data_IF_785192174117
#
_entry.id   IF_785192174117
#
_cell.length_a   1.000
_cell.length_b   1.000
_cell.length_c   1.000
_cell.angle_alpha   90.00
_cell.angle_beta   90.00
_cell.angle_gamma   90.00
#
_symmetry.space_group_name_H-M   'P 1'
#
loop_
_entity.id
_entity.type
_entity.pdbx_description
1 polymer ?
#
# COMPACT_ATOMS: atom_id res chain seq x y z
N UNK A 1 -9.34 -24.43 36.59
CA UNK A 1 -10.16 -23.69 35.42
C UNK A 1 -9.96 -22.47 35.32
N UNK A 2 -9.56 -21.70 33.82
CA UNK A 2 -9.40 -20.91 33.79
C UNK A 2 -9.30 -19.99 34.28
N UNK A 3 -8.75 -18.47 34.81
CA UNK A 3 -9.19 -17.66 35.76
C UNK A 3 -10.35 -16.85 35.04
N UNK A 4 -11.21 -15.65 35.64
CA UNK A 4 -12.28 -14.98 34.33
C UNK A 4 -11.44 -14.41 34.29
N UNK A 5 -11.13 -13.35 35.03
CA UNK A 5 -9.83 -12.15 34.79
C UNK A 5 -9.14 -12.21 33.77
N UNK A 6 -8.65 -13.88 33.48
CA UNK A 6 -7.58 -13.94 32.60
C UNK A 6 -7.74 -14.02 31.34
N UNK A 7 -9.20 -14.46 30.96
CA UNK A 7 -9.76 -15.01 30.23
C UNK A 7 -10.53 -13.50 29.48
N UNK A 8 -11.18 -12.61 30.61
CA UNK A 8 -11.61 -11.07 30.10
C UNK A 8 -10.58 -10.16 29.55
N UNK A 9 -9.48 -10.52 29.91
CA UNK A 9 -8.13 -9.90 30.18
C UNK A 9 -7.32 -10.08 28.88
N UNK A 10 -7.34 -11.50 28.15
CA UNK A 10 -6.60 -11.98 26.73
C UNK A 10 -7.74 -11.30 25.69
N UNK A 11 -9.04 -11.43 26.01
CA UNK A 11 -10.03 -11.17 25.41
C UNK A 11 -10.19 -9.82 24.77
N UNK A 12 -10.02 -8.89 26.18
CA UNK A 12 -9.79 -7.61 26.18
C UNK A 12 -8.86 -6.65 24.97
N UNK A 13 -7.59 -7.61 25.19
CA UNK A 13 -6.61 -7.24 24.62
C UNK A 13 -6.43 -7.40 23.34
N UNK A 14 -7.24 -8.18 22.61
CA UNK A 14 -7.18 -8.73 21.40
C UNK A 14 -8.41 -7.85 20.67
N UNK A 15 -9.29 -7.26 21.99
CA UNK A 15 -10.40 -6.32 21.01
C UNK A 15 -10.04 -5.04 21.05
N UNK A 16 -9.06 -4.59 21.83
CA UNK A 16 -8.13 -3.16 21.87
C UNK A 16 -7.20 -2.89 20.82
N UNK A 17 -6.46 -4.24 20.85
CA UNK A 17 -5.52 -4.61 19.63
C UNK A 17 -6.16 -4.07 18.01
N UNK A 18 -7.19 -4.69 17.96
CA UNK A 18 -7.83 -5.00 16.39
C UNK A 18 -9.01 -3.66 16.73
N UNK A 19 -9.24 -2.78 17.77
CA UNK A 19 -9.68 -1.79 17.52
C UNK A 19 -9.07 -0.80 17.20
N UNK A 20 -7.81 -0.02 17.45
CA UNK A 20 -6.96 0.59 17.33
C UNK A 20 -6.60 0.08 16.11
N UNK A 21 -5.90 -1.12 15.78
CA UNK A 21 -5.25 -1.77 14.65
C UNK A 21 -6.31 -2.04 13.58
N UNK A 22 -7.29 -1.94 13.15
CA UNK A 22 -8.24 -2.29 12.56
C UNK A 22 -8.34 -2.88 11.33
N UNK A 23 -8.11 -4.24 11.72
CA UNK A 23 -7.92 -5.26 10.41
C UNK A 23 -9.32 -5.46 9.40
N UNK A 24 -9.27 -5.93 8.60
CA UNK A 24 -10.22 -6.20 7.49
C UNK A 24 -11.97 -6.71 8.27
N UNK A 25 -11.80 -7.20 9.15
CA UNK A 25 -12.78 -8.03 9.83
C UNK A 25 -13.73 -7.05 10.78
N UNK A 26 -12.84 -6.12 11.51
CA UNK A 26 -13.61 -5.17 12.32
C UNK A 26 -13.95 -3.99 11.28
N UNK A 27 -13.34 -3.86 10.19
CA UNK A 27 -13.71 -2.54 9.30
C UNK A 27 -15.38 -3.07 8.62
N UNK A 28 -15.16 -4.36 8.47
CA UNK A 28 -16.57 -5.04 7.54
C UNK A 28 -17.77 -5.57 8.54
N UNK A 29 -17.19 -5.46 9.48
CA UNK A 29 -18.41 -5.72 11.17
C UNK A 29 -18.49 -4.31 11.71
N UNK A 30 -18.15 -3.16 10.83
CA UNK A 30 -18.54 -1.63 11.87
C UNK A 30 -17.88 -1.25 12.74
N UNK A 31 -17.28 -1.83 13.10
CA UNK A 31 -16.39 -1.72 14.51
C UNK A 31 -15.51 -0.81 14.39
N UNK A 32 -15.67 0.40 13.83
CA UNK A 32 -14.36 1.70 13.43
C UNK A 32 -14.89 3.01 14.43
N UNK A 33 -14.11 3.61 14.89
CA UNK A 33 -14.50 4.80 15.47
C UNK A 33 -15.21 5.63 14.31
N UNK A 34 -15.03 5.49 13.27
CA UNK A 34 -15.56 6.02 12.10
C UNK A 34 -17.44 5.88 12.11
N UNK A 35 -17.21 4.65 12.37
CA UNK A 35 -18.81 3.80 11.86
C UNK A 35 -19.32 4.25 12.92
N UNK A 36 -19.25 3.77 14.51
CA UNK A 36 -19.47 4.21 15.68
C UNK A 36 -20.22 5.77 15.92
N UNK A 37 -18.99 6.96 15.43
CA UNK A 37 -19.62 7.60 15.03
C UNK A 37 -19.79 8.78 13.72
N UNK A 38 -20.15 7.92 12.70
CA UNK A 38 -20.77 8.22 11.33
C UNK A 38 -21.45 9.34 11.58
N UNK A 39 -22.78 9.72 11.92
CA UNK A 39 -23.70 10.54 12.15
C UNK A 39 -23.33 12.30 12.75
N UNK A 40 -22.03 12.18 14.16
CA UNK A 40 -21.72 13.06 14.07
C UNK A 40 -20.00 13.95 13.50
N UNK A 41 -19.67 13.13 13.15
CA UNK A 41 -18.44 13.02 11.68
C UNK A 41 -19.46 13.63 10.74
N UNK A 42 -20.23 12.87 10.46
CA UNK A 42 -20.62 13.62 8.96
C UNK A 42 -20.04 12.95 7.78
N UNK A 43 -19.97 13.52 6.18
CA UNK A 43 -19.67 12.96 4.95
C UNK A 43 -18.47 13.41 4.58
N UNK A 44 -17.54 12.65 4.38
CA UNK A 44 -16.00 12.90 4.22
C UNK A 44 -16.23 13.52 2.47
N UNK A 45 -16.89 13.30 2.05
CA UNK A 45 -17.01 13.27 0.33
C UNK A 45 -17.37 15.11 0.38
N UNK A 46 -18.44 15.45 1.26
CA UNK A 46 -18.98 16.96 1.51
C UNK A 46 -18.09 17.62 1.90
N UNK A 47 -17.37 17.11 2.96
CA UNK A 47 -16.06 18.27 3.81
C UNK A 47 -15.11 17.62 4.43
N UNK A 48 -13.86 17.62 3.65
CA UNK A 48 -13.31 16.33 3.74
C UNK A 48 -12.13 17.27 5.12
N UNK A 49 -12.01 18.58 5.37
CA UNK A 49 -11.16 19.02 6.17
C UNK A 49 -11.89 19.02 7.56
N UNK A 50 -13.45 19.63 7.83
CA UNK A 50 -14.11 19.27 8.76
C UNK A 50 -14.15 18.00 9.07
N UNK A 51 -14.58 17.18 8.22
CA UNK A 51 -14.63 15.46 8.57
C UNK A 51 -12.95 14.82 9.65
N UNK A 52 -12.24 15.29 9.01
CA UNK A 52 -10.68 14.89 9.60
C UNK A 52 -10.34 15.73 10.88
N UNK A 53 -10.64 17.31 10.92
CA UNK A 53 -10.79 17.60 12.29
C UNK A 53 -11.54 17.06 13.47
N UNK A 54 -12.92 16.39 12.87
CA UNK A 54 -13.04 15.85 14.04
C UNK A 54 -13.52 14.69 14.28
N UNK A 55 -13.14 13.82 13.00
CA UNK A 55 -12.29 11.95 13.54
C UNK A 55 -11.28 12.18 13.86
N UNK A 56 -9.82 13.08 13.91
CA UNK A 56 -9.16 12.70 14.60
C UNK A 56 -9.04 12.76 16.42
N UNK A 57 -10.06 14.24 16.49
CA UNK A 57 -10.61 14.56 17.78
C UNK A 57 -11.29 12.95 18.12
N UNK A 58 -12.31 12.47 17.49
CA UNK A 58 -13.24 11.23 17.90
C UNK A 58 -12.17 10.11 18.76
N UNK A 59 -11.35 9.57 17.24
CA UNK A 59 -10.72 8.58 17.53
C UNK A 59 -9.24 8.97 18.48
N UNK A 60 -9.01 9.79 18.44
CA UNK A 60 -8.18 10.41 19.84
C UNK A 60 -9.35 10.03 21.37
N UNK A 61 -10.29 10.39 22.06
CA UNK A 61 -11.14 10.67 22.81
C UNK A 61 -11.50 8.82 22.76
N UNK A 62 -11.65 8.03 21.52
CA UNK A 62 -12.56 6.76 21.85
C UNK A 62 -11.21 5.54 21.75
N UNK A 63 -9.81 5.93 21.74
CA UNK A 63 -8.26 5.15 22.04
C UNK A 63 -8.15 5.64 23.70
N UNK A 64 -8.46 6.64 24.24
CA UNK A 64 -7.65 7.38 25.01
C UNK A 64 -8.61 6.42 26.47
N UNK A 65 -9.95 6.51 26.20
CA UNK A 65 -11.25 5.41 26.94
C UNK A 65 -10.59 3.79 27.08
N UNK A 66 -10.18 3.29 26.41
CA UNK A 66 -9.95 2.29 26.49
C UNK A 66 -9.35 1.79 27.68
N UNK A 67 -8.09 2.16 28.48
CA UNK A 67 -7.64 1.71 29.66
C UNK A 67 -8.57 1.87 30.65
N UNK A 68 -10.05 3.09 30.53
CA UNK A 68 -10.94 2.77 31.29
C UNK A 68 -11.95 1.58 31.06
N UNK A 69 -12.05 1.83 30.32
CA UNK A 69 -13.31 0.37 29.91
C UNK A 69 -13.12 -0.81 29.81
N UNK A 70 -11.26 -1.14 30.07
CA UNK A 70 -10.55 -2.21 31.13
C UNK A 70 -11.19 -2.17 32.08
N UNK A 71 -10.42 -0.94 33.18
CA UNK A 71 -10.92 -0.96 34.08
C UNK A 71 -12.31 -1.40 34.64
N UNK A 72 -13.11 -1.01 33.77
CA UNK A 72 -14.46 -1.14 34.11
C UNK A 72 -14.99 -3.02 34.45
N UNK A 73 -14.59 -3.15 32.87
CA UNK A 73 -14.93 -4.62 32.68
C UNK A 73 -13.73 -5.59 33.71
N UNK A 74 -12.72 -5.17 33.83
CA UNK A 74 -12.22 -5.83 35.47
C UNK A 74 -12.94 -6.24 36.71
N UNK A 75 -13.67 -4.71 36.72
CA UNK A 75 -14.38 -4.92 38.09
C UNK A 75 -15.76 -5.94 37.94
N UNK A 76 -16.34 -6.85 36.94
CA UNK A 76 -16.56 -7.39 36.99
C UNK A 76 -15.85 -8.75 36.51
N UNK A 77 -14.87 -9.03 36.07
CA UNK A 77 -14.43 -9.97 35.68
C UNK A 77 -13.22 -10.79 37.23
N UNK A 78 -13.36 -9.99 37.91
CA UNK A 78 -12.66 -9.95 38.99
C UNK A 78 -13.23 -9.10 40.64
N UNK A 79 -14.56 -9.61 40.65
CA UNK A 79 -15.22 -8.99 41.80
C UNK A 79 -14.43 -9.06 43.16
N UNK A 80 -13.83 -10.32 43.43
CA UNK A 80 -12.96 -10.41 44.75
C UNK A 80 -12.57 -9.38 45.03
N UNK A 81 -11.61 -8.85 43.89
CA UNK A 81 -10.55 -7.42 44.30
C UNK A 81 -11.54 -6.43 44.74
N UNK A 82 -12.50 -6.45 44.75
CA UNK A 82 -13.16 -5.03 45.61
C UNK A 82 -12.88 -4.20 44.35
N UNK A 83 -12.48 -3.95 43.29
CA UNK A 83 -12.22 -2.44 42.77
C UNK A 83 -13.65 -1.37 42.33
N UNK A 84 -14.76 -2.24 42.75
CA UNK A 84 -15.89 -0.93 42.69
C UNK A 84 -15.25 -0.26 43.75
N UNK A 85 -14.49 -0.23 45.10
CA UNK A 85 -14.17 0.78 46.00
C UNK A 85 -12.69 1.00 45.66
N UNK A 86 -12.67 1.91 45.16
CA UNK A 86 -10.54 2.89 44.67
C UNK A 86 -10.40 2.80 46.17
N UNK A 87 -10.92 2.33 47.49
CA UNK A 87 -10.03 2.89 48.96
C UNK A 87 -9.94 1.48 49.36
N UNK A 88 -10.23 0.94 48.66
CA UNK A 88 -10.10 -0.73 49.14
C UNK A 88 -9.16 -1.59 48.19
N UNK A 89 -9.29 -1.24 47.11
CA UNK A 89 -8.51 -1.52 46.10
C UNK A 89 -6.93 -1.77 45.70
N UNK A 90 -5.93 -2.90 45.77
CA UNK A 90 -5.00 -3.55 45.77
C UNK A 90 -3.78 -1.93 44.79
N UNK A 91 -2.95 -1.41 45.75
CA UNK A 91 -2.42 -0.15 45.38
C UNK A 91 -2.06 -0.37 43.60
N UNK A 92 -1.83 -1.06 42.94
CA UNK A 92 -1.67 -1.32 41.21
C UNK A 92 -2.60 -0.93 40.61
N UNK A 93 -4.21 -1.10 41.06
CA UNK A 93 -5.01 -0.77 40.52
C UNK A 93 -5.82 0.75 40.50
N UNK A 94 -5.03 1.02 42.15
CA UNK A 94 -5.76 2.45 42.39
C UNK A 94 -4.98 3.41 41.20
N UNK A 95 -3.52 3.13 40.75
CA UNK A 95 -2.29 3.88 39.99
C UNK A 95 -3.20 3.26 38.38
N UNK A 96 -3.63 2.51 38.23
CA UNK A 96 -3.77 1.72 36.92
C UNK A 96 -5.27 2.83 36.84
N UNK A 97 -6.03 2.90 37.48
CA UNK A 97 -7.16 3.78 37.30
C UNK A 97 -6.92 5.30 37.13
N UNK A 98 -5.84 5.54 37.89
CA UNK A 98 -5.54 7.19 37.66
C UNK A 98 -5.10 7.61 36.22
N UNK A 99 -4.10 6.51 36.02
CA UNK A 99 -3.57 6.61 34.27
C UNK A 99 -4.70 6.84 33.32
N UNK A 100 -5.69 5.47 33.65
CA UNK A 100 -6.71 5.50 32.62
C UNK A 100 -7.89 6.25 33.02
N UNK A 101 -8.16 7.46 33.92
CA UNK A 101 -8.72 8.50 33.74
C UNK A 101 -7.68 9.75 33.49
N UNK A 102 -6.83 9.97 33.50
CA UNK A 102 -5.88 10.97 32.96
C UNK A 102 -5.76 10.88 31.73
N UNK A 103 -5.90 9.76 30.79
CA UNK A 103 -5.34 9.79 29.16
C UNK A 103 -7.24 10.49 28.76
N UNK A 104 -8.01 9.94 28.86
CA UNK A 104 -9.63 10.59 28.52
C UNK A 104 -9.65 12.26 28.99
N UNK A 105 -8.95 12.91 29.86
CA UNK A 105 -8.97 13.61 30.75
C UNK A 105 -8.17 14.70 29.93
N UNK A 106 -6.84 14.75 29.57
CA UNK A 106 -5.95 14.93 28.89
C UNK A 106 -6.26 15.52 27.51
N UNK A 107 -6.18 14.27 26.50
CA UNK A 107 -7.60 14.47 25.42
C UNK A 107 -8.69 15.04 25.32
N UNK A 108 -9.42 15.35 26.53
CA UNK A 108 -10.60 16.11 26.59
C UNK A 108 -9.54 17.57 26.86
N UNK A 109 -9.04 17.68 27.39
CA UNK A 109 -8.48 19.76 27.51
C UNK A 109 -7.82 19.46 25.94
N UNK A 110 -7.23 18.78 25.36
CA UNK A 110 -6.56 19.22 24.22
C UNK A 110 -7.40 19.22 23.02
N UNK A 111 -8.63 18.61 22.74
CA UNK A 111 -10.43 18.71 22.01
C UNK A 111 -10.33 20.02 22.54
N UNK A 112 -10.63 20.33 23.50
CA UNK A 112 -11.47 21.40 24.03
C UNK A 112 -10.61 22.83 23.63
N UNK A 113 -8.83 22.91 23.87
CA UNK A 113 -7.99 23.47 23.16
C UNK A 113 -7.92 23.74 21.74
N UNK A 114 -8.36 22.78 20.99
CA UNK A 114 -8.27 22.74 19.58
C UNK A 114 -9.73 23.51 19.42
N UNK A 115 -11.25 23.24 20.01
CA UNK A 115 -12.66 23.93 19.52
C UNK A 115 -12.24 25.43 20.13
N UNK A 116 -12.34 26.02 21.02
CA UNK A 116 -11.47 27.20 21.60
C UNK A 116 -11.75 28.38 19.93
N UNK A 117 -10.49 27.87 19.29
CA UNK A 117 -10.46 28.88 18.21
C UNK A 117 -10.65 28.06 16.96
N UNK A 118 -11.95 27.29 17.14
CA UNK A 118 -12.31 26.94 15.91
C UNK A 118 -11.41 26.03 15.29
N UNK A 119 -10.76 25.34 15.48
CA UNK A 119 -9.55 24.26 14.89
C UNK A 119 -8.60 24.65 14.77
N UNK A 120 -8.40 26.38 14.99
CA UNK A 120 -7.02 26.57 14.58
C UNK A 120 -5.76 26.31 14.87
N UNK A 121 -5.34 25.57 16.43
CA UNK A 121 -4.57 24.91 16.92
C UNK A 121 -4.60 23.65 16.38
N UNK A 122 -5.09 22.97 15.34
CA UNK A 122 -5.21 21.41 15.78
C UNK A 122 -3.95 21.58 14.37
N UNK A 123 -3.19 20.20 14.49
CA UNK A 123 -2.49 19.80 13.72
C UNK A 123 -2.54 20.17 12.03
N UNK A 124 -3.40 20.00 11.59
CA UNK A 124 -4.08 19.79 10.13
C UNK A 124 -4.30 20.97 9.90
N UNK A 125 -5.03 22.00 10.49
CA UNK A 125 -5.59 23.50 10.84
C UNK A 125 -3.99 24.72 10.64
N UNK A 126 -2.98 23.61 11.65
CA UNK A 126 -1.93 24.80 11.60
C UNK A 126 -0.89 23.89 9.75
N UNK A 127 -1.43 23.06 9.78
CA UNK A 127 -0.36 22.56 8.22
C UNK A 127 -0.91 23.55 7.51
N UNK A 128 -2.30 23.52 7.05
CA UNK A 128 -2.97 24.38 6.31
C UNK A 128 -2.66 25.84 5.96
N UNK A 129 -2.52 26.63 7.44
CA UNK A 129 -2.01 27.90 7.59
C UNK A 129 -0.90 28.34 6.85
N UNK A 130 0.17 27.07 6.64
CA UNK A 130 1.17 27.78 6.41
C UNK A 130 1.85 27.51 4.92
N UNK A 131 0.02 26.96 3.88
CA UNK A 131 -0.18 27.43 2.66
C UNK A 131 -0.85 28.71 2.20
N UNK A 132 -1.75 28.87 3.30
CA UNK A 132 -2.69 30.67 3.80
C UNK A 132 -1.66 31.67 3.09
N UNK A 133 -2.49 32.44 2.32
CA UNK A 133 -1.56 34.10 1.39
C UNK A 133 -1.70 34.99 3.21
N UNK A 134 -0.70 35.68 2.92
CA UNK A 134 -0.95 36.79 4.18
C UNK A 134 -2.68 37.17 4.55
N UNK A 135 -3.48 37.32 3.64
CA UNK A 135 -4.44 38.13 3.85
C UNK A 135 -5.83 37.07 3.57
N UNK A 136 -5.30 35.65 3.67
CA UNK A 136 -6.41 34.62 3.83
C UNK A 136 -6.25 33.49 4.78
N UNK A 137 -6.97 33.44 5.60
CA UNK A 137 -6.80 32.38 6.61
C UNK A 137 -6.74 30.83 6.01
N UNK A 138 -6.50 30.16 7.02
CA UNK A 138 -6.27 28.74 6.49
C UNK A 138 -7.31 28.03 6.11
N UNK A 139 -8.91 28.13 6.66
CA UNK A 139 -10.00 28.04 6.16
C UNK A 139 -10.33 28.35 4.90
N UNK A 140 -9.54 29.04 4.03
CA UNK A 140 -9.57 29.50 2.44
C UNK A 140 -8.47 27.97 1.96
N UNK A 141 -7.61 28.09 2.75
CA UNK A 141 -7.15 26.82 1.70
C UNK A 141 -7.88 25.34 2.06
N UNK A 142 -8.42 25.32 3.62
CA UNK A 142 -9.47 24.36 3.50
C UNK A 142 -10.48 24.48 3.01
N UNK A 143 -11.10 25.33 2.27
CA UNK A 143 -12.04 25.12 1.41
C UNK A 143 -11.58 24.88 -0.19
N UNK A 144 -10.21 25.43 -0.46
CA UNK A 144 -10.10 24.94 -1.63
C UNK A 144 -9.45 23.09 -1.64
N UNK A 145 -8.98 22.73 -0.82
CA UNK A 145 -9.00 21.18 -0.57
C UNK A 145 -10.06 20.57 -0.55
N UNK A 146 -11.25 21.52 0.14
CA UNK A 146 -12.28 20.28 0.01
C UNK A 146 -13.05 20.64 -1.66
N UNK A 147 -13.04 21.68 -2.21
CA UNK A 147 -13.42 21.66 -3.33
C UNK A 147 -13.05 20.73 -4.46
N UNK A 148 -11.92 20.36 -4.16
CA UNK A 148 -10.82 19.50 -4.79
C UNK A 148 -10.72 18.01 -5.05
N UNK A 149 -11.15 17.77 -3.66
CA UNK A 149 -11.37 16.57 -3.11
C UNK A 149 -12.95 16.04 -3.49
N UNK A 150 -13.91 17.12 -3.84
CA UNK A 150 -15.44 16.59 -4.21
C UNK A 150 -15.20 16.49 -5.76
N UNK A 151 -14.11 16.42 -6.53
CA UNK A 151 -13.87 16.37 -8.01
C UNK A 151 -13.94 14.51 -8.06
N UNK A 152 -14.51 14.38 -9.29
CA UNK A 152 -13.97 12.48 -9.10
C UNK A 152 -12.94 12.45 -10.10
N UNK A 153 -12.40 13.44 -10.46
CA UNK A 153 -10.72 13.21 -10.91
C UNK A 153 -9.58 13.66 -9.71
N UNK A 154 -9.63 12.63 -8.72
CA UNK A 154 -8.63 12.22 -7.93
C UNK A 154 -8.26 10.90 -7.69
N UNK A 155 -6.78 10.88 -7.53
CA UNK A 155 -6.34 9.62 -6.92
C UNK A 155 -6.49 9.23 -5.89
N UNK A 156 -7.14 7.79 -5.72
CA UNK A 156 -7.41 7.50 -4.12
C UNK A 156 -7.08 5.84 -3.78
N UNK A 157 -6.16 5.53 -3.07
CA UNK A 157 -5.50 4.43 -2.81
C UNK A 157 -5.79 4.01 -1.07
N UNK A 158 -5.86 2.85 -1.00
CA UNK A 158 -6.20 2.47 0.64
C UNK A 158 -7.85 2.89 1.26
N UNK A 159 -7.55 2.19 2.61
CA UNK A 159 -8.53 2.13 3.40
C UNK A 159 -9.10 3.69 3.64
N UNK A 160 -10.05 3.73 4.23
CA UNK A 160 -10.76 5.32 4.45
C UNK A 160 -10.04 5.94 5.71
N UNK A 161 -9.62 4.89 6.92
CA UNK A 161 -9.25 5.04 7.78
C UNK A 161 -7.19 5.41 7.56
N UNK A 162 -7.01 4.95 6.48
CA UNK A 162 -5.54 5.04 6.25
C UNK A 162 -5.81 4.61 4.60
N UNK A 163 -5.08 5.97 4.14
CA UNK A 163 -5.70 6.14 2.34
C UNK A 163 -4.39 7.51 2.27
N UNK A 164 -4.39 7.24 0.93
CA UNK A 164 -3.89 8.83 0.29
C UNK A 164 -4.56 8.96 -0.56
N UNK A 165 -4.58 10.21 -1.48
CA UNK A 165 -5.33 11.18 -2.21
C UNK A 165 -4.64 11.90 -2.66
N UNK A 166 -4.66 11.91 -4.19
CA UNK A 166 -3.53 13.04 -4.82
C UNK A 166 -5.13 13.53 -5.57
N UNK A 167 -4.91 15.26 -5.49
CA UNK A 167 -5.52 15.94 -6.10
C UNK A 167 -5.03 17.18 -7.27
N UNK A 168 -5.54 17.61 -8.39
CA UNK A 168 -5.06 18.99 -9.25
C UNK A 168 -3.44 19.52 -8.32
N UNK A 169 -3.65 19.86 -6.88
CA UNK A 169 -3.03 20.52 -6.38
C UNK A 169 -2.74 19.98 -4.93
N UNK A 170 -3.09 19.25 -4.53
CA UNK A 170 -2.75 18.64 -3.02
C UNK A 170 -2.60 16.87 -3.41
N UNK A 171 -1.32 16.58 -2.06
CA UNK A 171 -1.04 15.29 -1.97
C UNK A 171 -1.54 15.00 -0.53
N UNK A 172 -2.35 14.18 -0.19
CA UNK A 172 -2.74 14.24 0.94
C UNK A 172 -2.42 12.50 1.55
N UNK A 173 -2.18 12.46 2.66
CA UNK A 173 -2.06 11.33 3.33
C UNK A 173 -2.82 11.61 5.25
N UNK A 174 -3.42 10.05 4.75
CA UNK A 174 -4.31 9.98 5.79
C UNK A 174 -4.20 8.99 6.58
N UNK A 175 -3.54 9.17 7.87
CA UNK A 175 -3.74 8.05 8.71
C UNK A 175 -4.71 7.95 10.10
N UNK A 176 -4.34 6.94 11.09
CA UNK A 176 -5.30 6.86 12.66
C UNK A 176 -5.52 8.52 13.07
N UNK A 177 -4.40 9.12 13.56
CA UNK A 177 -4.14 10.21 13.88
C UNK A 177 -3.71 11.51 13.12
N UNK A 178 -3.23 11.38 11.90
CA UNK A 178 -2.81 12.41 11.31
C UNK A 178 -3.07 12.84 10.22
N UNK A 179 -3.26 13.90 9.60
CA UNK A 179 -3.66 13.96 7.77
C UNK A 179 -2.57 15.15 7.80
N UNK A 180 -1.34 14.37 6.79
CA UNK A 180 -0.46 14.86 6.29
C UNK A 180 -1.16 15.96 4.71
N UNK A 181 -0.24 16.55 4.84
CA UNK A 181 -0.89 17.75 3.32
C UNK A 181 -0.09 18.12 3.09
N UNK A 182 0.93 17.97 1.56
CA UNK A 182 1.73 19.02 0.89
C UNK A 182 0.84 19.37 -0.55
N UNK A 183 1.63 20.90 -0.61
CA UNK A 183 1.03 21.19 -2.28
C UNK A 183 1.88 20.23 -3.43
N UNK A 184 1.41 19.93 -4.62
CA UNK A 184 2.25 19.02 -5.69
C UNK A 184 3.38 19.92 -6.01
N UNK A 185 2.77 21.56 -6.18
CA UNK A 185 4.44 22.57 -6.65
C UNK A 185 5.26 22.28 -5.83
N UNK A 186 5.16 22.08 -4.63
CA UNK A 186 6.46 22.27 -3.37
C UNK A 186 6.90 20.85 -3.62
N UNK A 187 6.75 19.93 -3.53
CA UNK A 187 7.09 18.53 -3.14
C UNK A 187 8.02 17.80 -4.43
N UNK A 188 8.75 17.22 -3.70
CA UNK A 188 9.26 16.21 -4.36
C UNK A 188 9.46 14.96 -3.91
N UNK A 189 8.90 14.00 -4.80
CA UNK A 189 8.77 12.51 -4.77
C UNK A 189 9.80 11.57 -4.88
N UNK A 190 10.23 10.91 -4.22
CA UNK A 190 11.60 9.79 -4.39
C UNK A 190 10.85 8.58 -4.09
N UNK A 191 11.02 7.29 -4.71
CA UNK A 191 10.68 6.10 -4.61
C UNK A 191 11.72 5.18 -3.57
N UNK A 192 11.45 5.33 -2.57
CA UNK A 192 12.44 4.80 -1.79
C UNK A 192 12.82 3.64 -1.32
N UNK A 193 12.13 2.89 -1.53
CA UNK A 193 11.52 1.27 -1.37
C UNK A 193 10.72 0.50 -2.17
N UNK A 194 10.96 -0.72 -2.85
CA UNK A 194 10.21 -1.74 -3.18
C UNK A 194 9.99 -3.03 -2.45
N UNK A 195 8.96 -3.44 -1.73
CA UNK A 195 8.96 -4.79 -1.14
C UNK A 195 7.79 -5.55 -1.83
N UNK A 196 8.10 -6.98 -2.72
CA UNK A 196 7.48 -7.81 -2.70
C UNK A 196 7.06 -8.51 -1.66
N UNK A 197 5.27 -8.64 -2.09
CA UNK A 197 4.72 -9.40 -0.89
C UNK A 197 4.38 -10.87 -1.69
N UNK A 198 4.83 -12.14 -1.35
CA UNK A 198 4.54 -13.41 -2.20
C UNK A 198 2.79 -13.47 -2.04
N UNK A 199 2.04 -13.51 -0.93
CA UNK A 199 1.14 -13.40 -0.56
C UNK A 199 0.14 -12.59 -0.26
N UNK A 200 -0.67 -12.02 -1.24
CA UNK A 200 -1.76 -10.84 -0.50
C UNK A 200 -2.89 -11.44 -0.02
N UNK A 201 -3.64 -10.91 1.23
CA UNK A 201 -4.92 -11.56 1.40
C UNK A 201 -6.18 -11.43 0.43
N UNK A 202 -6.18 -10.47 -0.40
CA UNK A 202 -7.00 -10.61 -1.72
C UNK A 202 -6.59 -11.57 -2.96
N UNK A 203 -5.24 -11.80 -2.93
CA UNK A 203 -4.81 -12.36 -4.07
C UNK A 203 -3.77 -13.37 -3.64
N UNK A 204 -3.97 -15.15 -4.08
CA UNK A 204 -3.01 -15.56 -4.00
C UNK A 204 -1.59 -14.82 -5.56
N UNK A 205 -1.56 -14.05 -5.69
CA UNK A 205 -0.54 -13.03 -6.22
C UNK A 205 0.38 -12.42 -6.15
N UNK A 206 2.01 -12.71 -6.27
CA UNK A 206 2.85 -11.82 -5.36
C UNK A 206 2.41 -10.21 -5.70
N UNK A 207 2.01 -9.87 -4.75
CA UNK A 207 2.06 -8.03 -4.85
C UNK A 207 2.98 -7.17 -4.63
N UNK A 208 3.72 -6.47 -5.48
CA UNK A 208 4.60 -5.57 -5.28
C UNK A 208 4.11 -3.98 -4.50
N UNK A 209 4.72 -3.56 -2.83
CA UNK A 209 4.33 -2.32 -2.48
C UNK A 209 4.89 -1.34 -2.65
N UNK A 210 5.20 -0.15 -3.15
CA UNK A 210 6.04 0.88 -3.39
C UNK A 210 6.14 1.89 -2.47
N UNK A 211 7.24 2.15 -2.00
CA UNK A 211 6.93 3.40 -0.25
C UNK A 211 7.85 4.39 -1.40
N UNK A 212 6.80 5.56 -1.51
CA UNK A 212 7.19 7.01 -1.84
C UNK A 212 6.97 8.08 -0.84
N UNK A 213 8.50 8.43 -1.00
CA UNK A 213 8.63 10.13 0.27
C UNK A 213 8.34 10.58 -0.32
N UNK A 214 7.36 11.71 0.22
CA UNK A 214 6.44 12.76 -0.55
C UNK A 214 7.42 14.16 0.95
N UNK A 215 8.95 14.52 0.03
CA UNK A 215 9.31 15.70 0.91
C UNK A 215 9.28 17.02 0.53
N UNK A 216 8.40 18.32 0.83
CA UNK A 216 8.06 19.26 0.59
C UNK A 216 9.36 20.48 1.20
N UNK A 217 9.78 21.50 -0.01
CA UNK A 217 10.81 22.35 -0.41
C UNK A 217 10.27 23.50 1.02
N UNK A 218 8.91 23.70 1.89
CA UNK A 218 8.57 24.06 2.68
C UNK A 218 9.15 23.57 4.40
N UNK A 219 10.54 24.04 4.42
CA UNK A 219 11.02 23.59 6.11
C UNK A 219 9.85 22.97 6.80
N UNK A 220 8.53 23.72 7.23
CA UNK A 220 8.07 23.57 8.14
C UNK A 220 7.30 22.57 7.70
N UNK A 221 6.44 22.01 6.65
CA UNK A 221 5.85 20.72 6.33
C UNK A 221 7.08 19.54 6.68
N UNK A 222 6.72 19.08 7.64
CA UNK A 222 7.06 16.75 7.57
C UNK A 222 7.12 16.17 6.66
N UNK A 223 8.51 15.83 6.36
CA UNK A 223 7.76 14.77 4.97
C UNK A 223 7.23 13.34 5.76
N UNK A 224 6.62 12.88 4.78
CA UNK A 224 5.84 11.76 5.11
C UNK A 224 6.13 10.51 3.77
N UNK A 225 6.12 9.71 4.29
CA UNK A 225 6.40 8.51 3.37
C UNK A 225 4.32 7.90 2.74
N UNK A 226 4.22 7.70 1.34
CA UNK A 226 2.89 7.27 1.08
C UNK A 226 3.33 5.89 0.67
N UNK A 227 2.82 4.50 0.63
CA UNK A 227 2.56 3.32 0.51
C UNK A 227 1.40 3.18 -0.70
N UNK A 228 2.08 2.49 -1.96
CA UNK A 228 1.29 1.74 -2.73
C UNK A 228 1.03 0.50 -3.81
N UNK A 229 0.24 0.01 -3.94
CA UNK A 229 0.42 -1.02 -4.91
C UNK A 229 1.25 -0.49 -6.40
N UNK A 230 2.40 -1.35 -6.67
CA UNK A 230 3.21 -0.86 -8.05
C UNK A 230 2.12 -1.05 -9.01
N UNK A 231 1.18 -1.52 -9.12
CA UNK A 231 -0.08 -1.41 -10.25
C UNK A 231 -0.90 -0.49 -10.44
N UNK A 232 -0.98 0.18 -8.99
CA UNK A 232 -1.58 2.09 -9.50
C UNK A 232 -0.28 2.66 -9.66
N UNK A 233 1.03 2.51 -9.61
CA UNK A 233 1.97 3.55 -9.68
C UNK A 233 1.40 4.57 -11.26
N UNK A 234 1.33 3.87 -12.22
CA UNK A 234 1.07 4.53 -13.41
C UNK A 234 -0.22 5.70 -13.07
N UNK A 235 -1.64 5.13 -12.23
CA UNK A 235 -2.36 6.44 -12.60
C UNK A 235 -2.20 7.51 -11.35
N UNK A 236 -1.20 6.76 -10.05
CA UNK A 236 -0.47 8.00 -9.49
C UNK A 236 0.31 9.04 -10.32
N UNK A 237 1.15 8.24 -11.11
CA UNK A 237 2.11 9.35 -12.20
C UNK A 237 1.31 10.52 -13.40
N UNK A 238 0.11 9.57 -13.62
CA UNK A 238 -0.63 10.40 -14.85
C UNK A 238 -1.39 11.81 -13.84
N UNK A 239 -1.87 11.10 -12.48
CA UNK A 239 -2.38 12.58 -11.74
C UNK A 239 -1.49 13.37 -10.85
N UNK A 240 -0.34 13.40 -11.21
CA UNK A 240 1.43 13.98 -10.09
C UNK A 240 1.56 15.00 -11.80
N UNK A 241 2.01 16.31 -10.58
CA UNK A 241 2.92 17.18 -11.99
C UNK A 241 3.90 17.43 -11.79
N UNK A 242 4.82 16.70 -10.41
CA UNK A 242 5.99 16.47 -10.58
C UNK A 242 6.37 15.69 -10.80
N UNK A 243 7.48 15.25 -11.27
CA UNK A 243 8.01 13.71 -11.62
C UNK A 243 8.50 13.03 -10.50
N UNK A 244 8.32 11.78 -10.40
CA UNK A 244 8.66 10.71 -9.46
C UNK A 244 10.34 10.61 -9.22
N UNK A 245 11.29 10.35 -8.88
CA UNK A 245 12.46 10.31 -8.98
C UNK A 245 12.69 8.70 -7.68
N UNK A 246 13.37 8.24 -8.92
CA UNK A 246 13.62 6.77 -8.05
C UNK A 246 14.95 6.74 -7.29
N UNK A 247 15.10 5.96 -6.36
CA UNK A 247 16.31 5.90 -5.43
C UNK A 247 17.32 4.67 -6.71
N UNK A 248 18.59 5.11 -6.37
CA UNK A 248 19.32 3.85 -6.89
C UNK A 248 19.21 2.58 -6.63
N UNK A 249 18.60 1.43 -7.38
CA UNK A 249 18.29 -0.04 -7.27
C UNK A 249 17.12 -0.33 -6.75
N UNK A 250 16.44 0.84 -6.83
CA UNK A 250 14.93 0.22 -7.17
C UNK A 250 14.43 -0.19 -8.42
N UNK A 251 13.74 -1.49 -8.43
CA UNK A 251 13.00 -1.68 -10.02
C UNK A 251 11.69 -1.68 -9.35
N UNK A 252 10.55 -0.88 -10.43
CA UNK A 252 9.27 -1.22 -10.12
C UNK A 252 8.56 -1.80 -11.11
N UNK A 253 7.90 -2.92 -10.84
CA UNK A 253 6.87 -3.78 -11.89
C UNK A 253 5.50 -3.32 -11.65
N UNK A 254 5.28 -2.87 -13.21
CA UNK A 254 4.02 -1.73 -13.15
C UNK A 254 3.12 -3.57 -13.49
N UNK A 255 3.49 -4.38 -13.88
CA UNK A 255 2.67 -5.06 -14.63
C UNK A 255 2.96 -6.78 -14.29
N UNK A 256 2.49 -7.72 -14.27
CA UNK A 256 2.35 -9.38 -14.20
C UNK A 256 3.73 -9.24 -14.95
N UNK A 257 3.23 -8.81 -16.45
CA UNK A 257 3.98 -9.01 -17.57
C UNK A 257 5.75 -8.79 -16.98
N UNK A 258 5.74 -7.42 -16.74
CA UNK A 258 7.21 -7.24 -16.27
C UNK A 258 7.83 -8.17 -15.03
N UNK A 259 7.06 -8.76 -14.20
CA UNK A 259 7.43 -9.34 -13.29
C UNK A 259 8.10 -10.72 -14.20
N UNK A 260 7.20 -11.27 -14.80
CA UNK A 260 7.48 -12.17 -15.89
C UNK A 260 8.39 -12.59 -16.69
N UNK A 261 8.31 -10.77 -17.09
CA UNK A 261 9.97 -10.94 -17.89
C UNK A 261 11.11 -10.69 -17.44
N UNK A 262 10.89 -10.59 -15.94
CA UNK A 262 12.34 -10.46 -15.66
C UNK A 262 12.79 -12.23 -14.86
N UNK A 263 11.94 -12.89 -14.35
CA UNK A 263 11.95 -13.71 -13.91
C UNK A 263 12.09 -14.61 -15.54
N UNK A 264 11.70 -14.77 -16.33
CA UNK A 264 11.84 -15.30 -17.51
C UNK A 264 13.56 -14.83 -18.11
N UNK A 265 13.79 -14.11 -18.09
CA UNK A 265 15.34 -13.51 -18.64
C UNK A 265 15.97 -14.05 -17.68
N UNK A 266 16.13 -14.26 -15.75
CA UNK A 266 17.18 -14.98 -15.07
C UNK A 266 17.23 -16.24 -15.27
N UNK A 267 15.61 -17.10 -15.43
CA UNK A 267 15.24 -18.86 -15.93
C UNK A 267 16.42 -18.83 -17.25
N UNK A 268 16.08 -18.23 -18.12
CA UNK A 268 16.96 -18.31 -19.77
C UNK A 268 18.48 -17.89 -19.63
N UNK A 269 18.61 -17.39 -18.61
CA UNK A 269 20.48 -17.19 -18.74
C UNK A 269 20.92 -18.18 -18.03
N UNK A 270 19.83 -19.21 -17.35
CA UNK A 270 20.89 -20.38 -16.66
C UNK A 270 20.86 -21.86 -17.66
N UNK A 271 19.99 -21.27 -18.63
CA UNK A 271 19.99 -22.24 -19.59
C UNK A 271 21.17 -22.35 -20.54
N UNK A 272 21.39 -23.73 -21.03
CA UNK A 272 22.47 -23.73 -21.84
C UNK A 272 22.68 -23.10 -23.30
N UNK A 273 23.57 -22.37 -23.26
CA UNK A 273 24.28 -21.18 -24.29
C UNK A 273 23.80 -22.35 -25.58
N UNK A 274 23.24 -21.04 -26.81
CA UNK A 274 23.73 -21.70 -28.07
C UNK A 274 24.95 -21.29 -28.57
N UNK A 275 25.71 -21.86 -29.18
CA UNK A 275 26.79 -21.61 -30.26
C UNK A 275 26.37 -21.32 -31.68
N UNK A 276 26.66 -19.87 -31.85
CA UNK A 276 26.38 -19.81 -33.38
C UNK A 276 27.52 -20.49 -34.76
N UNK A 277 26.75 -21.19 -35.35
CA UNK A 277 27.78 -21.46 -36.57
C UNK A 277 28.49 -20.36 -37.03
N UNK A 278 29.70 -20.90 -37.44
CA UNK A 278 30.46 -18.93 -38.21
C UNK A 278 30.30 -18.79 -39.43
N UNK A 279 29.12 -19.62 -40.15
CA UNK A 279 28.29 -18.73 -41.29
C UNK A 279 27.44 -18.41 -41.35
N UNK A 280 26.69 -18.39 -39.87
CA UNK A 280 25.53 -17.84 -39.82
C UNK A 280 25.21 -16.46 -39.14
N UNK A 281 25.38 -15.10 -40.02
CA UNK A 281 25.11 -14.01 -38.97
C UNK A 281 24.10 -14.12 -38.60
N UNK A 282 24.11 -12.75 -37.56
CA UNK A 282 22.84 -12.70 -36.65
C UNK A 282 22.27 -11.55 -37.17
N UNK A 283 20.82 -11.16 -37.53
CA UNK A 283 20.20 -10.13 -37.75
C UNK A 283 19.42 -9.54 -36.97
N UNK A 284 18.67 -8.47 -37.15
CA UNK A 284 18.10 -7.76 -35.98
C UNK A 284 16.73 -8.26 -35.73
N UNK A 285 16.26 -8.16 -34.55
CA UNK A 285 14.93 -9.12 -34.39
C UNK A 285 14.07 -8.47 -34.72
N UNK A 286 13.20 -9.72 -35.46
CA UNK A 286 12.20 -9.39 -36.05
C UNK A 286 10.99 -8.78 -35.29
N UNK A 287 10.61 -8.66 -33.72
CA UNK A 287 9.40 -8.24 -33.28
C UNK A 287 10.21 -6.64 -32.78
N UNK A 288 11.37 -6.31 -32.14
CA UNK A 288 11.46 -4.96 -31.96
C UNK A 288 12.37 -4.07 -33.31
N UNK A 289 13.02 -4.90 -34.20
CA UNK A 289 13.55 -4.43 -35.04
C UNK A 289 14.64 -3.19 -34.09
N UNK A 290 14.93 -3.18 -33.23
CA UNK A 290 15.99 -2.87 -32.38
C UNK A 290 17.74 -3.67 -31.84
N UNK A 291 16.91 -4.65 -31.00
CA UNK A 291 18.11 -5.41 -30.82
C UNK A 291 18.45 -6.29 -31.87
N UNK A 292 19.62 -7.21 -31.44
CA UNK A 292 19.96 -8.22 -32.40
C UNK A 292 19.37 -9.69 -32.12
N UNK A 293 18.99 -10.89 -33.02
CA UNK A 293 18.33 -11.75 -32.18
C UNK A 293 19.82 -12.09 -31.36
N UNK A 294 19.35 -12.71 -29.86
CA UNK A 294 19.82 -13.25 -29.23
C UNK A 294 19.11 -14.08 -28.49
N UNK A 295 18.39 -15.02 -29.20
CA UNK A 295 17.50 -16.23 -28.19
C UNK A 295 17.78 -17.46 -29.69
N UNK A 296 17.98 -18.38 -29.31
CA UNK A 296 16.97 -19.90 -29.98
C UNK A 296 16.53 -20.79 -29.36
N UNK A 297 15.66 -20.85 -29.95
CA UNK A 297 15.32 -21.99 -29.37
C UNK A 297 15.24 -23.67 -29.52
N UNK A 298 15.95 -24.70 -28.44
CA UNK A 298 16.44 -25.58 -28.59
C UNK A 298 16.08 -26.84 -27.51
N UNK A 299 15.42 -27.77 -28.38
CA UNK A 299 14.80 -28.50 -27.13
C UNK A 299 15.53 -29.22 -26.32
N UNK A 300 16.10 -28.72 -24.76
CA UNK A 300 16.91 -29.59 -23.69
C UNK A 300 15.92 -29.67 -22.65
N UNK A 301 14.42 -29.60 -22.79
CA UNK A 301 13.89 -30.42 -21.52
C UNK A 301 13.88 -31.80 -22.01
N UNK A 302 14.44 -32.75 -20.46
CA UNK A 302 14.29 -33.82 -20.47
C UNK A 302 12.85 -35.03 -20.31
N UNK A 303 11.77 -34.40 -21.04
CA UNK A 303 10.19 -35.11 -20.75
C UNK A 303 10.74 -36.45 -22.20
N UNK A 304 10.71 -37.34 -20.95
CA UNK A 304 10.66 -39.08 -21.81
C UNK A 304 9.23 -39.60 -22.25
N UNK A 305 8.01 -39.44 -22.45
CA UNK A 305 6.53 -39.02 -23.51
C UNK A 305 6.02 -38.68 -23.44
N UNK A 306 5.75 -37.93 -24.43
CA UNK A 306 4.26 -37.33 -24.50
C UNK A 306 3.44 -36.05 -23.84
N UNK A 307 4.39 -34.78 -24.85
CA UNK A 307 3.21 -33.91 -25.34
C UNK A 307 3.31 -32.45 -25.12
N UNK A 308 4.34 -31.72 -25.34
CA UNK A 308 4.46 -30.25 -26.33
C UNK A 308 5.65 -29.68 -26.52
N UNK A 309 6.74 -30.25 -25.92
CA UNK A 309 7.97 -29.33 -26.73
C UNK A 309 8.63 -30.19 -27.83
N UNK A 310 9.02 -29.27 -28.81
CA UNK A 310 9.16 -29.89 -30.22
C UNK A 310 10.46 -29.56 -30.77
N UNK A 311 11.20 -29.84 -31.51
CA UNK A 311 12.53 -29.38 -31.91
C UNK A 311 12.24 -28.16 -33.10
N UNK A 312 13.05 -26.96 -32.60
CA UNK A 312 12.56 -25.72 -33.52
C UNK A 312 13.85 -25.52 -34.54
N UNK A 313 13.39 -26.01 -35.18
CA UNK A 313 14.39 -25.40 -36.68
C UNK A 313 14.26 -23.99 -37.06
N UNK A 314 13.85 -23.05 -36.72
CA UNK A 314 13.98 -21.99 -37.10
C UNK A 314 15.31 -21.31 -37.08
N UNK A 315 16.18 -20.19 -37.64
CA UNK A 315 17.33 -19.72 -37.44
C UNK A 315 16.78 -18.59 -36.00
N UNK A 316 18.12 -18.13 -34.98
CA UNK A 316 17.74 -17.20 -34.26
C UNK A 316 17.25 -15.76 -34.91
N UNK A 317 15.66 -15.24 -34.50
CA UNK A 317 15.87 -13.96 -35.58
C UNK A 317 14.61 -13.29 -33.99
N UNK A 318 14.83 -13.50 -32.73
CA UNK A 318 14.23 -12.74 -31.59
C UNK A 318 15.11 -12.93 -30.44
N UNK A 319 15.54 -11.55 -30.16
CA UNK A 319 15.88 -11.31 -28.50
C UNK A 319 15.05 -11.78 -27.69
N UNK A 320 15.97 -11.54 -26.67
CA UNK A 320 15.14 -12.55 -24.96
C UNK A 320 14.09 -11.92 -24.90
N UNK A 321 14.00 -10.02 -25.01
CA UNK A 321 12.78 -9.26 -24.43
C UNK A 321 11.67 -9.89 -25.36
N UNK A 322 12.11 -10.06 -26.62
CA UNK A 322 10.47 -10.00 -27.32
C UNK A 322 9.93 -11.24 -27.50
N UNK A 323 11.25 -12.59 -27.30
CA UNK A 323 10.65 -13.76 -26.92
C UNK A 323 9.53 -13.88 -25.63
N UNK A 324 10.69 -13.11 -24.42
CA UNK A 324 9.54 -13.47 -23.20
C UNK A 324 8.18 -12.63 -23.29
N UNK A 325 8.11 -11.79 -23.72
CA UNK A 325 7.05 -11.07 -24.39
C UNK A 325 5.57 -11.74 -25.13
N UNK A 326 6.23 -12.30 -25.58
CA UNK A 326 5.81 -13.51 -26.64
C UNK A 326 5.03 -14.62 -25.95
N UNK A 327 6.07 -15.14 -25.07
CA UNK A 327 5.31 -16.20 -24.19
C UNK A 327 4.79 -15.54 -23.39
N UNK A 328 4.66 -14.72 -22.36
CA UNK A 328 3.61 -14.19 -21.89
C UNK A 328 2.62 -13.53 -22.65
N UNK A 329 2.19 -13.27 -23.59
CA UNK A 329 1.10 -12.77 -24.38
C UNK A 329 0.45 -13.84 -24.45
N UNK A 330 0.39 -15.37 -24.50
CA UNK A 330 0.39 -16.49 -24.87
C UNK A 330 -0.44 -17.15 -23.33
N UNK A 331 -0.19 -16.64 -22.41
CA UNK A 331 -0.35 -16.93 -21.15
C UNK A 331 -2.09 -16.57 -20.74
N UNK A 332 -2.58 -17.42 -19.47
CA UNK A 332 -3.93 -16.53 -19.29
C UNK A 332 -3.87 -16.19 -18.06
N UNK A 333 -4.07 -14.74 -17.92
CA UNK A 333 -3.87 -14.15 -17.14
C UNK A 333 -4.99 -14.30 -15.71
N UNK A 334 -5.68 -15.45 -15.78
CA UNK A 334 -6.10 -15.25 -14.58
C UNK A 334 -5.17 -16.56 -13.55
N UNK A 335 -4.29 -17.33 -14.77
CA UNK A 335 -4.08 -18.64 -13.87
C UNK A 335 -2.50 -18.28 -14.30
N UNK A 336 -1.49 -17.05 -13.07
CA UNK A 336 -0.33 -16.81 -13.34
C UNK A 336 0.66 -17.53 -12.49
N UNK A 337 -0.10 -18.67 -11.75
CA UNK A 337 1.03 -19.59 -11.20
C UNK A 337 1.32 -21.01 -12.41
N UNK A 338 0.78 -21.07 -13.68
CA UNK A 338 1.02 -22.05 -14.56
C UNK A 338 2.05 -21.40 -15.86
N UNK A 339 2.16 -19.92 -15.64
CA UNK A 339 3.06 -19.31 -16.52
C UNK A 339 4.23 -19.88 -16.91
N UNK A 340 5.15 -20.08 -15.46
CA UNK A 340 6.24 -20.54 -15.59
C UNK A 340 6.51 -22.41 -16.61
N UNK A 341 5.50 -22.60 -16.01
CA UNK A 341 4.97 -24.57 -16.12
C UNK A 341 4.96 -24.59 -17.81
N UNK A 342 4.24 -23.66 -18.27
CA UNK A 342 3.72 -23.61 -19.42
C UNK A 342 4.36 -23.98 -21.12
N UNK A 343 3.76 -24.04 -22.14
CA UNK A 343 4.77 -24.38 -23.33
C UNK A 343 3.59 -24.00 -24.58
N UNK A 344 4.33 -22.83 -24.83
CA UNK A 344 4.17 -22.15 -26.11
C UNK A 344 4.65 -22.59 -27.63
N UNK A 345 3.81 -21.90 -28.73
CA UNK A 345 4.00 -21.79 -29.94
C UNK A 345 4.94 -21.04 -30.16
N UNK A 346 6.44 -21.68 -31.24
CA UNK A 346 6.88 -20.70 -31.74
C UNK A 346 6.22 -19.58 -32.41
N UNK A 347 6.99 -18.39 -32.46
CA UNK A 347 5.88 -17.36 -33.11
C UNK A 347 6.54 -17.35 -34.55
N UNK A 348 7.86 -18.48 -34.83
CA UNK A 348 7.79 -18.47 -36.55
C UNK A 348 7.16 -19.58 -36.93
N UNK A 349 7.46 -20.92 -36.55
CA UNK A 349 6.89 -22.13 -36.85
C UNK A 349 6.21 -22.81 -36.42
N UNK A 350 5.55 -22.54 -35.22
CA UNK A 350 4.89 -22.82 -34.27
C UNK A 350 5.31 -24.17 -33.19
N UNK A 351 6.29 -24.37 -33.46
CA UNK A 351 7.10 -25.88 -32.59
C UNK A 351 6.67 -25.22 -31.32
N UNK A 352 6.28 -26.49 -30.67
CA UNK A 352 6.05 -25.81 -29.17
C UNK A 352 7.07 -25.32 -28.42
N UNK A 353 7.28 -25.28 -27.30
CA UNK A 353 8.56 -25.08 -26.41
C UNK A 353 8.44 -24.21 -24.84
N UNK A 354 9.37 -24.64 -24.00
CA UNK A 354 8.79 -24.35 -22.75
C UNK A 354 10.20 -23.22 -22.43
N UNK A 355 10.14 -22.97 -20.92
CA UNK A 355 11.57 -21.57 -21.00
C UNK A 355 12.55 -22.35 -20.89
N UNK A 356 12.86 -23.90 -20.49
CA UNK A 356 14.28 -24.49 -20.33
C UNK A 356 14.66 -24.55 -22.19
N UNK A 357 13.79 -25.00 -23.13
CA UNK A 357 14.13 -24.54 -24.15
C UNK A 357 14.73 -23.37 -25.07
N UNK A 358 14.92 -21.99 -24.29
CA UNK A 358 15.01 -20.83 -24.75
C UNK A 358 16.81 -20.98 -24.47
N UNK A 359 17.34 -20.91 -25.55
CA UNK A 359 18.86 -20.43 -24.82
C UNK A 359 19.39 -19.04 -25.60
N UNK A 360 20.16 -18.89 -24.76
CA UNK A 360 21.02 -17.39 -24.91
C UNK A 360 22.05 -17.93 -25.80
N UNK A 361 21.97 -16.86 -27.03
CA UNK A 361 23.21 -16.56 -28.01
C UNK A 361 24.20 -16.16 -26.78
N UNK A 362 25.67 -17.31 -27.30
CA UNK A 362 27.05 -16.89 -27.41
C UNK A 362 27.96 -16.29 -28.01
#
# INVERSE_FOLDING_TARGET
MDSPEVTFTLAYLVFAVCFVFTPNEFHSAGLTVQNLLSGWLGSEDAAFVPYHLRRTAATLLCHSLLPLGYYVGMCFAASEKRLYMPSEAPEAWGLFLLLAVTLPATACILIYHWSREQWAHHPLARTLARYALPQSGWRAVASSVNMEFRRIDKFATGAPGARVIVTDTWVMKVTTYHVHVAQQQDVHLTVTESRQHELSPDSNLPVQFLTIRVASANRYVKAFDIRLNSAEYGELCEKLRAPIRSAAHVVIHQSLGDLFLETFTSLVEVNPAYSVPSSQELEACIGCMQARAAVKLVKTCQEADAGQCQQCYCRPMWCLTCMGKWFASRQDPQHPETWLASRVPCPTCRARFCILDVCTIR
#
